data_IF_018970827671
#
_entry.id   IF_018970827671
#
_cell.length_a   1.000
_cell.length_b   1.000
_cell.length_c   1.000
_cell.angle_alpha   90.00
_cell.angle_beta   90.00
_cell.angle_gamma   90.00
#
_symmetry.space_group_name_H-M   'P 1'
#
loop_
_entity.id
_entity.type
_entity.pdbx_description
1 polymer ?
#
# COMPACT_ATOMS: atom_id res chain seq x y z
N UNK A 1 0.26 -18.00 6.59
CA UNK A 1 1.12 -19.12 7.17
C UNK A 1 1.81 -18.71 8.32
N UNK A 2 2.57 -17.76 8.51
CA UNK A 2 3.07 -17.70 9.63
C UNK A 2 2.55 -17.80 11.16
N UNK A 3 1.91 -17.66 10.99
CA UNK A 3 0.50 -17.53 12.45
C UNK A 3 -0.13 -19.42 12.69
N UNK A 4 -0.31 -20.05 11.95
CA UNK A 4 -0.44 -21.42 11.46
C UNK A 4 0.01 -21.97 12.85
N UNK A 5 1.43 -21.86 13.41
CA UNK A 5 1.71 -22.29 14.54
C UNK A 5 1.15 -22.00 15.78
N UNK A 6 0.27 -21.15 16.17
CA UNK A 6 -0.18 -20.67 17.25
C UNK A 6 -1.75 -20.78 17.46
N UNK A 7 -2.28 -22.23 15.82
CA UNK A 7 -3.68 -21.95 15.43
C UNK A 7 -3.98 -23.05 16.93
N UNK A 8 -3.47 -23.49 17.71
CA UNK A 8 -3.88 -24.62 19.21
C UNK A 8 -3.86 -23.66 20.43
N UNK A 9 -3.32 -22.33 20.15
CA UNK A 9 -3.51 -21.38 21.10
C UNK A 9 -4.73 -20.50 21.04
N UNK A 10 -4.43 -20.28 19.92
CA UNK A 10 -5.23 -18.50 19.39
C UNK A 10 -6.34 -18.91 17.73
N UNK A 11 -7.52 -18.77 17.96
CA UNK A 11 -7.80 -18.29 16.76
C UNK A 11 -8.17 -17.50 15.95
N UNK A 12 -7.50 -18.03 15.02
CA UNK A 12 -7.17 -16.38 13.27
C UNK A 12 -8.42 -16.28 12.82
N UNK A 13 -9.11 -15.21 13.20
CA UNK A 13 -9.92 -14.78 12.24
C UNK A 13 -9.69 -13.82 11.19
N UNK A 14 -9.91 -13.07 10.32
CA UNK A 14 -10.32 -12.79 9.33
C UNK A 14 -10.80 -12.30 8.67
N UNK A 15 -12.20 -12.75 9.34
CA UNK A 15 -13.65 -12.06 8.47
C UNK A 15 -14.43 -11.84 9.94
N UNK A 16 -15.58 -10.85 10.15
CA UNK A 16 -16.32 -10.77 10.76
C UNK A 16 -17.42 -11.64 11.45
N UNK A 17 -17.93 -12.40 10.10
CA UNK A 17 -18.57 -13.40 10.37
C UNK A 17 -18.07 -14.86 10.88
N UNK A 18 -17.16 -14.80 11.15
CA UNK A 18 -16.52 -15.89 12.06
C UNK A 18 -16.46 -16.00 13.57
N UNK A 19 -16.91 -16.73 14.00
CA UNK A 19 -17.25 -16.63 15.36
C UNK A 19 -15.88 -16.44 16.41
N UNK A 20 -15.94 -15.78 17.15
CA UNK A 20 -15.40 -15.20 18.68
C UNK A 20 -15.24 -15.92 19.37
N UNK A 21 -13.51 -16.51 20.05
CA UNK A 21 -13.92 -17.31 20.80
C UNK A 21 -13.20 -16.83 22.06
N UNK A 22 -12.44 -17.22 23.44
CA UNK A 22 -11.58 -16.78 24.36
C UNK A 22 -10.15 -16.28 24.32
N UNK A 23 -9.57 -16.50 23.08
CA UNK A 23 -8.14 -16.16 22.76
C UNK A 23 -8.34 -16.18 21.17
N UNK A 24 -8.34 -14.96 20.41
CA UNK A 24 -8.16 -14.74 19.05
C UNK A 24 -6.80 -13.40 18.92
N UNK A 25 -6.80 -13.78 17.38
CA UNK A 25 -6.34 -13.01 16.41
C UNK A 25 -6.63 -12.85 14.95
N UNK A 26 -7.06 -11.35 15.50
CA UNK A 26 -7.62 -10.64 14.20
C UNK A 26 -6.83 -9.99 13.19
N UNK A 27 -6.86 -10.48 12.17
CA UNK A 27 -6.59 -10.32 10.50
C UNK A 27 -7.51 -9.24 9.75
N UNK A 28 -7.53 -7.78 10.20
CA UNK A 28 -8.87 -7.26 9.64
C UNK A 28 -8.04 -6.32 8.59
N UNK A 29 -8.77 -5.53 7.76
CA UNK A 29 -8.79 -4.16 7.31
C UNK A 29 -9.67 -3.38 7.99
N UNK A 30 -9.37 -2.04 7.90
CA UNK A 30 -9.56 -1.17 8.89
C UNK A 30 -11.55 -1.18 8.84
N UNK A 31 -12.05 -1.32 7.18
CA UNK A 31 -13.85 -1.67 7.18
C UNK A 31 -14.10 -2.39 8.30
N UNK A 32 -13.51 -4.18 7.90
CA UNK A 32 -13.88 -5.33 8.69
C UNK A 32 -13.82 -4.96 10.90
N UNK A 33 -12.30 -4.48 11.02
CA UNK A 33 -11.82 -3.96 12.39
C UNK A 33 -13.49 -2.94 12.48
N UNK A 34 -14.08 -2.25 11.80
CA UNK A 34 -15.02 -1.54 12.55
C UNK A 34 -15.93 -1.90 12.80
N UNK A 35 -16.16 -3.31 12.03
CA UNK A 35 -17.57 -3.74 12.47
C UNK A 35 -17.51 -4.65 13.71
N UNK A 36 -16.34 -5.09 14.28
CA UNK A 36 -15.98 -6.15 15.37
C UNK A 36 -14.98 -5.61 16.88
N UNK A 37 -14.70 -4.45 16.94
CA UNK A 37 -13.92 -3.68 17.71
C UNK A 37 -15.18 -3.21 18.79
N UNK A 38 -16.33 -2.72 18.47
CA UNK A 38 -17.52 -1.85 19.31
C UNK A 38 -17.85 -2.90 20.50
N UNK A 39 -17.79 -4.77 19.89
CA UNK A 39 -18.36 -5.37 20.73
C UNK A 39 -17.23 -6.64 21.45
N UNK A 40 -16.55 -5.99 21.01
CA UNK A 40 -14.93 -7.10 21.45
C UNK A 40 -13.56 -6.40 22.13
N UNK A 41 -13.76 -7.23 23.53
CA UNK A 41 -12.16 -6.58 24.26
C UNK A 41 -10.85 -6.61 23.22
N UNK A 42 -10.38 -6.06 23.28
CA UNK A 42 -8.76 -5.70 22.81
C UNK A 42 -7.49 -5.54 23.78
N UNK A 43 -6.83 -6.67 23.78
CA UNK A 43 -5.58 -6.04 24.95
C UNK A 43 -4.32 -5.62 24.29
N UNK A 44 -4.21 -6.09 22.83
CA UNK A 44 -3.36 -5.12 22.03
C UNK A 44 -3.78 -5.11 20.79
N UNK A 45 -3.33 -4.16 19.97
CA UNK A 45 -3.06 -3.82 18.26
C UNK A 45 -2.51 -3.60 17.70
N UNK A 46 -1.85 -3.39 16.50
CA UNK A 46 -1.03 -3.36 15.54
C UNK A 46 -1.57 -2.58 14.71
N UNK A 47 -1.23 -1.43 14.02
CA UNK A 47 -1.86 -0.81 12.71
C UNK A 47 -0.35 -0.62 11.77
N UNK A 48 -0.59 -1.98 10.84
CA UNK A 48 0.69 -1.67 9.47
C UNK A 48 0.60 -0.55 8.63
N UNK A 49 1.02 0.12 8.34
CA UNK A 49 1.31 1.37 7.49
C UNK A 49 0.62 2.67 7.80
N UNK A 50 0.58 3.00 9.52
CA UNK A 50 -0.15 4.22 9.97
C UNK A 50 -0.37 5.28 9.60
N UNK A 51 1.02 5.21 8.96
CA UNK A 51 0.88 6.88 8.03
C UNK A 51 -0.08 7.24 7.28
N UNK A 52 -0.80 5.74 7.00
CA UNK A 52 -1.80 6.29 5.98
C UNK A 52 -3.58 6.80 7.21
N UNK A 53 -3.17 6.79 8.30
CA UNK A 53 -3.65 8.06 9.30
C UNK A 53 -3.98 8.98 8.78
N UNK A 54 -2.98 9.69 8.33
CA UNK A 54 -2.82 11.31 7.31
C UNK A 54 -3.54 10.98 5.86
N UNK A 55 -4.62 12.25 5.71
CA UNK A 55 -5.61 12.13 4.65
C UNK A 55 -4.51 12.40 3.67
N UNK A 56 -3.35 12.73 3.48
CA UNK A 56 -2.61 12.90 2.04
C UNK A 56 -1.83 11.60 1.95
N UNK A 57 -2.18 10.43 2.56
CA UNK A 57 -1.36 9.27 2.36
C UNK A 57 -2.52 8.30 2.01
N UNK A 58 -3.61 8.57 2.13
CA UNK A 58 -4.52 7.58 1.40
C UNK A 58 -6.02 7.61 0.72
N UNK A 59 -6.53 7.01 0.26
CA UNK A 59 -8.42 7.70 0.09
C UNK A 59 -8.75 8.32 1.16
N UNK A 60 -9.76 9.43 1.24
CA UNK A 60 -10.34 10.11 2.10
C UNK A 60 -11.12 9.29 2.95
N UNK A 61 -12.03 8.13 2.13
CA UNK A 61 -12.97 7.36 3.06
C UNK A 61 -12.16 6.58 3.59
N UNK A 62 -11.08 6.04 3.50
CA UNK A 62 -10.58 4.77 4.02
C UNK A 62 -9.73 5.13 5.33
N UNK A 63 -9.32 6.68 4.94
CA UNK A 63 -8.64 7.30 6.12
C UNK A 63 -9.21 7.57 7.66
N UNK A 64 -10.89 8.19 6.93
CA UNK A 64 -11.43 8.53 8.31
C UNK A 64 -11.89 7.09 9.06
N UNK A 65 -11.99 6.23 8.12
CA UNK A 65 -12.11 4.88 9.08
C UNK A 65 -11.09 4.26 9.62
N UNK A 66 -9.84 4.36 9.16
CA UNK A 66 -8.53 4.10 9.97
C UNK A 66 -8.46 5.16 11.37
N UNK A 67 -9.23 5.89 11.32
CA UNK A 67 -8.95 6.91 12.27
C UNK A 67 -10.08 6.99 13.63
N UNK A 68 -10.97 6.31 12.79
CA UNK A 68 -11.98 5.86 14.06
C UNK A 68 -12.25 4.42 14.62
N UNK A 69 -11.40 3.66 13.64
CA UNK A 69 -10.37 2.24 14.34
C UNK A 69 -9.77 2.80 15.28
N UNK A 70 -8.56 3.59 15.05
CA UNK A 70 -7.73 3.86 15.77
C UNK A 70 -7.97 4.51 17.35
N UNK A 71 -9.34 5.51 17.06
CA UNK A 71 -9.43 6.40 18.09
C UNK A 71 -10.73 5.53 19.13
N UNK A 72 -11.08 4.31 18.58
CA UNK A 72 -11.77 3.17 19.27
C UNK A 72 -11.25 2.30 20.14
N UNK A 73 -9.90 1.76 19.53
CA UNK A 73 -9.20 0.67 20.54
C UNK A 73 -8.62 1.97 21.47
N UNK A 74 -7.84 2.76 20.97
CA UNK A 74 -7.29 3.52 21.87
C UNK A 74 -7.66 4.01 23.18
N UNK A 75 -9.24 4.70 23.14
CA UNK A 75 -9.90 4.33 24.65
C UNK A 75 -10.23 3.68 24.88
N UNK A 76 -10.36 2.26 24.70
CA UNK A 76 -10.33 1.21 25.83
C UNK A 76 -9.15 1.08 26.35
N UNK A 77 -8.05 1.30 26.00
CA UNK A 77 -6.65 1.42 26.98
C UNK A 77 -5.97 0.53 26.66
N UNK A 78 -5.84 -0.35 25.27
CA UNK A 78 -5.36 -1.19 24.84
C UNK A 78 -4.27 -0.85 24.40
N UNK A 79 -2.66 -1.42 24.68
CA UNK A 79 -1.43 -1.24 24.12
C UNK A 79 -1.88 -1.49 22.58
N UNK A 80 -0.62 -0.98 21.86
CA UNK A 80 -0.37 -0.79 20.23
C UNK A 80 0.45 -0.73 19.97
N UNK A 81 1.16 -1.16 19.05
CA UNK A 81 2.42 -0.77 17.98
C UNK A 81 1.71 0.19 16.82
N UNK A 82 2.47 1.19 16.59
CA UNK A 82 2.18 1.82 14.96
C UNK A 82 3.56 1.18 14.05
N UNK A 83 3.35 0.70 12.94
CA UNK A 83 4.54 0.11 12.02
C UNK A 83 4.28 0.76 11.11
N UNK A 84 5.17 1.48 10.17
CA UNK A 84 5.30 2.24 8.92
C UNK A 84 7.05 2.40 8.69
N UNK A 85 7.43 2.38 7.50
CA UNK A 85 8.55 2.92 6.75
C UNK A 85 9.07 4.29 7.74
N UNK A 86 10.12 4.99 7.25
CA UNK A 86 10.27 6.10 7.71
C UNK A 86 9.74 7.25 7.55
N UNK A 87 9.45 8.11 8.79
CA UNK A 87 8.80 9.04 8.47
C UNK A 87 9.53 9.85 9.48
N UNK A 88 9.40 11.75 9.26
CA UNK A 88 10.21 12.72 10.45
C UNK A 88 9.96 12.47 11.79
N UNK A 89 8.64 13.07 11.71
CA UNK A 89 7.60 12.71 13.53
C UNK A 89 6.13 12.16 12.84
N UNK A 90 5.71 12.32 14.15
CA UNK A 90 3.96 11.94 14.13
C UNK A 90 3.96 13.45 14.77
N UNK A 91 3.30 14.59 14.47
CA UNK A 91 2.88 15.89 14.48
C UNK A 91 1.63 15.83 15.92
N UNK A 92 0.91 15.45 15.98
CA UNK A 92 -0.27 14.97 16.82
C UNK A 92 0.08 14.66 18.20
N UNK A 93 -0.21 15.06 19.13
CA UNK A 93 -0.55 14.93 20.58
C UNK A 93 -1.97 13.72 20.53
N UNK A 94 -1.37 13.07 21.04
CA UNK A 94 -2.57 12.05 21.59
C UNK A 94 -3.46 12.74 23.04
N UNK A 95 -4.36 11.97 23.06
CA UNK A 95 -4.88 12.48 24.31
C UNK A 95 -4.13 12.30 25.74
N UNK A 96 -4.31 13.35 26.84
CA UNK A 96 -3.31 13.50 27.99
C UNK A 96 -2.91 12.09 28.71
N UNK A 97 -4.31 10.95 28.35
CA UNK A 97 -3.84 9.57 29.23
C UNK A 97 -3.29 9.18 28.35
N UNK A 98 -2.81 9.01 27.26
CA UNK A 98 -2.30 8.23 26.21
C UNK A 98 -0.60 8.51 26.02
N UNK A 99 0.07 7.64 26.84
CA UNK A 99 1.71 7.86 26.36
C UNK A 99 1.89 6.59 25.11
N UNK A 100 2.77 7.61 24.46
CA UNK A 100 3.32 6.42 23.20
C UNK A 100 5.07 6.83 23.23
N UNK A 101 5.96 6.23 22.69
CA UNK A 101 6.95 6.31 22.54
C UNK A 101 7.21 6.36 20.89
N UNK A 102 8.37 7.44 20.72
CA UNK A 102 8.37 7.43 18.54
C UNK A 102 9.60 6.72 18.62
N UNK A 103 9.46 5.63 17.94
CA UNK A 103 11.65 5.26 17.78
C UNK A 103 11.47 5.05 16.27
N UNK A 104 12.26 5.96 15.81
CA UNK A 104 12.62 6.25 14.75
C UNK A 104 14.16 5.31 14.35
N UNK A 105 14.00 4.16 13.23
CA UNK A 105 15.13 3.08 13.17
C UNK A 105 15.89 3.47 11.84
N UNK A 106 17.22 3.89 11.83
CA UNK A 106 18.14 3.52 10.33
C UNK A 106 18.12 2.42 10.09
N UNK A 107 17.69 1.27 10.81
CA UNK A 107 17.99 -0.37 10.23
C UNK A 107 17.39 -0.66 9.38
N UNK A 108 18.57 -0.88 8.28
CA UNK A 108 18.02 -1.42 6.85
C UNK A 108 18.51 -3.35 6.94
N UNK A 109 17.53 -3.71 6.80
CA UNK A 109 17.84 -4.91 6.44
C UNK A 109 18.67 -5.59 5.18
N UNK A 110 18.20 -4.68 4.27
CA UNK A 110 19.12 -5.05 2.56
C UNK A 110 19.90 -3.77 2.91
N UNK A 111 20.80 -3.62 1.95
CA UNK A 111 22.00 -3.23 1.36
C UNK A 111 21.19 -2.80 -0.35
N UNK A 112 20.92 -1.60 -0.55
CA UNK A 112 20.69 -1.37 -2.41
C UNK A 112 21.70 -0.53 -2.75
N UNK A 113 22.41 -0.53 -3.78
CA UNK A 113 23.06 -0.12 -4.68
C UNK A 113 22.14 1.05 -5.87
N UNK A 114 22.95 2.09 -6.05
CA UNK A 114 21.95 3.05 -7.04
C UNK A 114 22.59 3.43 -7.86
N UNK A 115 22.03 2.81 -9.18
CA UNK A 115 23.18 3.32 -10.39
C UNK A 115 21.83 4.19 -11.77
N UNK A 116 22.57 5.74 -11.92
CA UNK A 116 22.10 6.24 -12.29
C UNK A 116 21.86 6.13 -13.77
N UNK A 117 20.98 5.78 -14.39
CA UNK A 117 21.23 5.72 -15.91
C UNK A 117 20.69 7.06 -16.97
N UNK A 118 21.81 7.36 -17.90
CA UNK A 118 21.98 8.01 -18.51
C UNK A 118 21.30 7.73 -19.82
N UNK A 119 20.79 8.93 -20.29
CA UNK A 119 19.91 8.92 -21.84
C UNK A 119 20.20 9.29 -22.33
N UNK A 120 20.93 8.99 -23.72
CA UNK A 120 21.34 10.44 -24.56
C UNK A 120 20.70 11.44 -25.15
N UNK A 121 21.30 11.93 -25.74
CA UNK A 121 20.00 13.46 -25.92
C UNK A 121 19.10 12.93 -27.31
N UNK A 122 19.88 11.92 -28.30
CA UNK A 122 18.55 11.36 -29.40
C UNK A 122 18.30 9.81 -29.24
N UNK A 123 18.55 9.29 -28.04
CA UNK A 123 18.19 8.20 -27.68
C UNK A 123 16.85 7.90 -27.06
N UNK A 124 15.81 6.92 -27.06
CA UNK A 124 14.57 6.80 -26.63
C UNK A 124 14.82 6.42 -25.47
N UNK A 125 14.23 6.97 -23.91
CA UNK A 125 14.20 5.58 -22.72
C UNK A 125 14.12 4.13 -23.19
N UNK A 126 12.97 4.16 -23.52
CA UNK A 126 12.62 2.59 -24.03
C UNK A 126 13.27 1.77 -24.58
N UNK A 127 14.34 2.21 -25.28
CA UNK A 127 15.91 1.22 -25.60
C UNK A 127 16.53 1.33 -24.58
N UNK A 128 16.94 2.10 -24.24
CA UNK A 128 17.89 2.24 -22.91
C UNK A 128 17.27 1.00 -21.86
N UNK A 129 16.00 1.16 -21.36
CA UNK A 129 15.47 0.23 -20.67
C UNK A 129 15.84 -1.26 -21.52
N UNK A 130 15.43 -1.49 -22.59
CA UNK A 130 15.28 -3.00 -23.59
C UNK A 130 17.01 -3.19 -23.15
N UNK A 131 17.91 -2.52 -23.54
CA UNK A 131 19.52 -2.70 -23.29
C UNK A 131 19.68 -3.28 -22.20
N UNK A 132 19.60 -2.32 -21.14
CA UNK A 132 19.40 -2.74 -19.26
C UNK A 132 18.82 -4.20 -19.12
N UNK A 133 17.57 -4.30 -19.51
CA UNK A 133 16.85 -5.01 -19.34
C UNK A 133 17.25 -6.88 -20.31
N UNK A 134 18.08 -6.75 -21.21
CA UNK A 134 18.91 -7.69 -21.55
C UNK A 134 20.06 -8.38 -20.99
N UNK A 135 20.97 -7.03 -20.11
CA UNK A 135 22.09 -7.48 -19.73
C UNK A 135 21.36 -7.89 -17.99
N UNK A 136 20.51 -7.74 -17.33
CA UNK A 136 20.12 -8.12 -15.92
C UNK A 136 19.41 -9.80 -16.23
N UNK A 137 20.15 -10.72 -15.32
CA UNK A 137 19.90 -12.00 -15.55
C UNK A 137 18.62 -12.38 -13.63
N UNK A 138 18.91 -11.42 -13.18
CA UNK A 138 18.03 -11.59 -11.81
C UNK A 138 17.09 -10.93 -12.12
N UNK A 139 15.54 -11.04 -11.36
CA UNK A 139 14.63 -10.90 -10.63
C UNK A 139 14.19 -9.60 -10.84
N UNK A 140 13.73 -8.62 -11.79
CA UNK A 140 13.62 -7.37 -11.82
C UNK A 140 12.04 -6.59 -11.81
N UNK A 141 12.08 -6.02 -11.16
CA UNK A 141 10.67 -4.82 -11.05
C UNK A 141 10.90 -3.99 -11.64
N UNK A 142 10.41 -3.39 -12.98
CA UNK A 142 10.09 -2.40 -13.79
C UNK A 142 8.69 -1.72 -12.93
N UNK A 143 9.36 -0.36 -12.52
CA UNK A 143 8.07 0.39 -11.88
C UNK A 143 7.87 1.90 -13.10
N UNK A 144 6.29 1.83 -13.24
CA UNK A 144 6.08 2.41 -14.45
C UNK A 144 4.80 3.59 -13.69
N UNK A 145 4.88 4.72 -14.65
CA UNK A 145 3.37 5.87 -13.24
C UNK A 145 2.22 5.59 -13.80
N UNK A 146 1.93 4.58 -14.69
CA UNK A 146 0.19 4.28 -15.04
C UNK A 146 0.21 2.93 -15.97
N UNK A 147 -1.12 2.55 -15.88
CA UNK A 147 -0.85 1.15 -16.52
C UNK A 147 -0.80 1.52 -18.13
N UNK A 148 -1.19 2.79 -18.70
CA UNK A 148 -1.01 3.35 -19.74
C UNK A 148 0.59 2.80 -20.25
N UNK A 149 1.50 3.37 -19.04
CA UNK A 149 3.05 3.37 -19.28
C UNK A 149 3.74 2.18 -19.28
N UNK A 150 2.53 0.98 -18.27
CA UNK A 150 2.90 -0.34 -17.85
C UNK A 150 3.17 -0.84 -19.46
N UNK A 151 1.99 -1.06 -20.38
CA UNK A 151 1.30 -1.50 -21.05
C UNK A 151 2.30 -1.46 -22.30
N UNK A 152 2.50 0.23 -22.71
CA UNK A 152 4.28 1.08 -23.14
C UNK A 152 4.78 -0.38 -23.43
N UNK A 153 5.64 -0.56 -21.72
CA UNK A 153 7.31 -0.74 -22.01
C UNK A 153 6.47 -2.69 -22.29
N UNK A 154 5.66 -2.85 -21.72
CA UNK A 154 5.01 -4.50 -21.84
C UNK A 154 5.36 -5.15 -23.69
N UNK A 155 4.43 -3.71 -24.58
CA UNK A 155 4.68 -3.79 -25.52
C UNK A 155 5.80 -3.65 -26.36
N UNK A 156 6.70 -2.60 -26.19
CA UNK A 156 8.22 -2.31 -26.62
C UNK A 156 8.93 -3.61 -26.37
N UNK A 157 8.81 -4.42 -25.37
CA UNK A 157 9.64 -5.62 -24.93
C UNK A 157 9.13 -6.54 -25.83
N UNK A 158 8.14 -7.03 -25.94
CA UNK A 158 7.34 -7.87 -27.09
C UNK A 158 8.18 -7.01 -28.58
N UNK A 159 7.67 -6.18 -28.86
CA UNK A 159 8.24 -5.75 -30.35
C UNK A 159 9.86 -5.59 -30.60
N UNK A 160 10.62 -5.37 -29.54
CA UNK A 160 12.38 -6.00 -29.45
C UNK A 160 12.24 -7.17 -29.99
N UNK A 161 11.93 -7.84 -29.43
CA UNK A 161 12.06 -9.52 -29.72
C UNK A 161 13.63 -10.18 -29.07
N UNK A 162 14.38 -9.15 -28.21
CA UNK A 162 15.03 -9.82 -27.19
C UNK A 162 14.84 -10.39 -26.62
N UNK A 163 13.98 -10.90 -25.75
CA UNK A 163 13.34 -11.77 -24.79
C UNK A 163 12.61 -13.46 -25.72
N UNK A 164 13.10 -14.10 -25.23
CA UNK A 164 12.27 -15.30 -26.36
C UNK A 164 11.55 -15.85 -25.85
N UNK A 165 10.86 -16.50 -26.83
CA UNK A 165 9.31 -17.03 -25.92
C UNK A 165 9.73 -18.64 -25.00
N UNK A 166 8.95 -19.08 -24.30
CA UNK A 166 9.61 -19.99 -23.57
C UNK A 166 7.74 -20.73 -23.05
N UNK A 167 8.33 -22.28 -22.84
CA UNK A 167 7.37 -23.36 -22.56
C UNK A 167 6.48 -23.12 -21.06
N UNK A 168 7.22 -22.36 -20.17
CA UNK A 168 7.23 -22.30 -19.02
C UNK A 168 5.57 -22.40 -18.54
N UNK A 169 4.78 -21.85 -19.06
CA UNK A 169 3.81 -21.03 -18.41
C UNK A 169 2.51 -21.58 -19.60
N UNK A 170 2.85 -22.73 -20.31
CA UNK A 170 2.11 -22.78 -21.64
C UNK A 170 0.35 -22.59 -21.14
N UNK A 171 -0.18 -23.54 -20.55
CA UNK A 171 -1.01 -23.60 -19.55
C UNK A 171 -2.34 -22.58 -19.08
N UNK A 172 -1.56 -21.81 -18.54
CA UNK A 172 -1.40 -20.74 -18.00
C UNK A 172 -2.09 -19.38 -19.19
N UNK A 173 -0.99 -19.70 -20.26
CA UNK A 173 -1.38 -18.97 -20.88
C UNK A 173 -2.54 -19.24 -22.25
N UNK A 174 -2.60 -20.66 -22.98
CA UNK A 174 -3.84 -21.19 -23.06
C UNK A 174 -5.03 -21.13 -22.67
N UNK A 175 -4.89 -20.66 -21.17
CA UNK A 175 -6.31 -20.34 -20.24
C UNK A 175 -6.45 -18.78 -20.46
N UNK A 176 -5.79 -18.28 -20.20
CA UNK A 176 -5.77 -16.88 -20.56
C UNK A 176 -5.90 -16.19 -22.47
N UNK A 177 -5.21 -16.81 -23.10
CA UNK A 177 -5.66 -16.94 -24.57
C UNK A 177 -7.30 -17.44 -25.05
N UNK A 178 -7.67 -18.45 -24.22
CA UNK A 178 -9.08 -18.64 -24.45
C UNK A 178 -10.35 -17.95 -23.54
N UNK A 179 -9.78 -17.13 -22.32
CA UNK A 179 -10.69 -16.31 -21.66
C UNK A 179 -11.07 -14.75 -21.52
N UNK A 180 -9.82 -14.34 -22.36
CA UNK A 180 -10.09 -13.21 -22.20
C UNK A 180 -9.87 -12.88 -23.58
N UNK A 181 -9.68 -11.26 -23.62
CA UNK A 181 -9.62 -10.70 -25.19
C UNK A 181 -8.22 -10.88 -25.89
N UNK A 182 -8.84 -11.89 -27.42
CA UNK A 182 -7.40 -12.25 -28.13
C UNK A 182 -6.22 -10.93 -28.39
N UNK A 183 -6.17 -9.88 -27.93
CA UNK A 183 -5.43 -8.68 -28.39
C UNK A 183 -4.76 -8.35 -26.82
N UNK A 184 -5.55 -9.08 -25.49
CA UNK A 184 -4.78 -8.90 -24.70
C UNK A 184 -3.08 -9.11 -24.54
N UNK A 185 -2.36 -8.32 -24.01
CA UNK A 185 -1.11 -8.47 -24.20
C UNK A 185 -0.67 -9.54 -23.34
N UNK A 186 -0.93 -9.09 -22.35
CA UNK A 186 -0.39 -10.00 -21.02
C UNK A 186 -0.12 -11.74 -21.45
N UNK A 187 -0.50 -12.65 -21.81
CA UNK A 187 -0.32 -14.06 -22.65
C UNK A 187 1.33 -13.84 -23.25
N UNK A 188 1.24 -12.90 -24.73
CA UNK A 188 2.20 -13.23 -24.78
C UNK A 188 4.02 -12.60 -24.04
N UNK A 189 3.48 -11.60 -23.10
CA UNK A 189 4.62 -10.94 -22.24
C UNK A 189 4.84 -12.57 -21.19
N UNK A 190 3.98 -12.97 -20.75
CA UNK A 190 3.46 -14.35 -20.00
C UNK A 190 5.12 -15.56 -20.40
N UNK A 191 4.66 -15.65 -21.80
CA UNK A 191 5.27 -16.32 -22.91
C UNK A 191 7.22 -16.09 -22.73
N UNK A 192 7.16 -14.69 -22.41
CA UNK A 192 8.87 -14.20 -22.33
C UNK A 192 8.83 -14.09 -21.08
N UNK A 193 8.49 -14.48 -19.96
CA UNK A 193 9.25 -13.93 -18.61
C UNK A 193 8.18 -12.92 -18.11
N UNK A 194 7.47 -12.34 -18.90
CA UNK A 194 7.27 -10.67 -18.43
C UNK A 194 5.75 -10.63 -17.97
N UNK A 195 5.90 -10.45 -16.79
CA UNK A 195 4.65 -10.03 -16.15
C UNK A 195 3.93 -8.56 -15.87
N UNK A 196 2.62 -8.69 -15.53
CA UNK A 196 1.90 -7.44 -15.76
C UNK A 196 1.56 -7.46 -14.46
N UNK A 197 1.42 -6.06 -13.66
CA UNK A 197 0.59 -5.61 -12.36
C UNK A 197 0.58 -4.33 -12.55
N UNK A 198 -0.89 -4.47 -12.36
CA UNK A 198 -1.68 -3.09 -12.07
C UNK A 198 -3.36 -3.02 -11.88
N UNK A 199 -3.29 -1.99 -11.33
CA UNK A 199 -5.07 -1.91 -10.88
C UNK A 199 -6.12 -2.14 -11.80
N UNK A 200 -6.40 -2.35 -13.03
CA UNK A 200 -6.83 -2.75 -14.18
C UNK A 200 -6.53 -3.99 -14.39
N UNK A 201 -5.71 -4.88 -14.22
CA UNK A 201 -5.75 -6.18 -14.14
C UNK A 201 -6.41 -7.05 -13.12
N UNK A 202 -7.31 -8.09 -13.52
CA UNK A 202 -8.37 -8.72 -12.51
C UNK A 202 -7.34 -9.31 -11.42
N UNK A 203 -7.91 -9.27 -10.42
CA UNK A 203 -6.82 -9.11 -8.98
C UNK A 203 -6.36 -10.66 -9.09
N UNK A 204 -6.76 -11.77 -9.43
CA UNK A 204 -6.80 -13.37 -9.45
C UNK A 204 -5.06 -13.53 -10.02
N UNK A 205 -5.59 -12.77 -11.45
CA UNK A 205 -4.22 -12.82 -12.41
C UNK A 205 -3.02 -11.86 -11.89
N UNK A 206 -3.16 -10.57 -11.51
CA UNK A 206 -2.26 -10.02 -10.60
C UNK A 206 -1.69 -11.04 -9.48
N UNK A 207 -2.48 -11.60 -8.56
CA UNK A 207 -1.91 -12.37 -7.96
C UNK A 207 -1.27 -13.32 -8.18
N UNK A 208 -1.39 -14.14 -9.47
CA UNK A 208 -0.63 -15.19 -10.40
C UNK A 208 0.96 -14.56 -10.76
N UNK A 209 0.82 -13.71 -11.53
CA UNK A 209 1.95 -12.50 -11.97
C UNK A 209 2.67 -12.69 -10.67
N UNK A 210 2.66 -12.28 -9.71
CA UNK A 210 3.64 -12.21 -8.85
C UNK A 210 3.67 -13.47 -7.80
N UNK A 211 3.25 -14.56 -7.81
CA UNK A 211 3.19 -15.83 -7.76
C UNK A 211 4.31 -16.34 -8.82
N UNK A 212 4.04 -16.45 -9.84
CA UNK A 212 5.32 -16.55 -10.89
C UNK A 212 6.30 -15.85 -10.61
N UNK A 213 6.00 -14.53 -10.47
CA UNK A 213 8.05 -13.82 -9.91
C UNK A 213 8.43 -14.16 -8.82
N UNK A 214 8.04 -14.41 -7.95
CA UNK A 214 8.56 -15.30 -6.76
C UNK A 214 9.17 -16.64 -6.89
N UNK A 215 8.45 -17.63 -7.40
CA UNK A 215 9.21 -18.62 -8.25
C UNK A 215 9.85 -18.88 -8.87
N UNK A 216 10.15 -17.78 -9.65
CA UNK A 216 11.30 -17.57 -10.80
C UNK A 216 11.07 -18.07 -11.98
N UNK A 217 9.51 -17.93 -12.11
CA UNK A 217 8.71 -18.29 -13.78
C UNK A 217 8.69 -17.23 -14.53
N UNK A 218 9.13 -15.67 -13.43
CA UNK A 218 9.03 -14.61 -14.59
C UNK A 218 10.17 -13.82 -14.09
N UNK A 219 11.16 -13.05 -15.18
CA UNK A 219 11.90 -12.33 -14.98
C UNK A 219 11.68 -11.17 -14.24
N UNK A 220 11.22 -10.72 -15.36
CA UNK A 220 10.06 -9.37 -15.36
C UNK A 220 8.88 -9.16 -14.65
N UNK A 221 8.95 -8.19 -13.83
CA UNK A 221 7.54 -7.90 -13.53
C UNK A 221 7.54 -6.30 -13.83
N UNK A 222 6.36 -5.82 -14.82
CA UNK A 222 6.27 -4.40 -15.03
C UNK A 222 4.63 -4.06 -14.12
N UNK A 223 5.29 -2.60 -13.36
CA UNK A 223 4.15 -2.81 -12.53
C UNK A 223 4.23 -1.29 -12.12
N UNK A 224 2.70 -0.77 -11.12
CA UNK A 224 2.45 0.20 -11.12
C UNK A 224 2.43 0.59 -9.22
N UNK A 225 2.15 1.59 -8.65
CA UNK A 225 1.89 1.64 -7.39
C UNK A 225 1.30 1.07 -6.41
N UNK A 226 0.28 0.30 -7.47
CA UNK A 226 -0.23 -0.76 -6.55
C UNK A 226 0.27 -2.08 -6.05
N UNK A 227 1.57 -2.27 -6.73
CA UNK A 227 2.46 -3.17 -6.01
C UNK A 227 3.49 -2.69 -5.25
N UNK A 228 3.77 -2.10 -4.78
CA UNK A 228 4.70 -1.01 -4.09
C UNK A 228 3.88 -1.27 -2.52
N UNK A 229 2.65 -1.32 -2.43
CA UNK A 229 1.84 -1.18 -1.05
C UNK A 229 1.44 -2.80 -0.75
N UNK A 230 1.99 -3.32 0.26
CA UNK A 230 1.00 -4.68 1.05
C UNK A 230 1.47 -5.86 -0.51
N UNK A 231 2.70 -6.02 -0.58
CA UNK A 231 3.06 -6.69 -1.87
C UNK A 231 4.70 -7.22 -1.28
N UNK A 232 5.05 -8.47 -1.01
CA UNK A 232 5.95 -8.97 -0.94
C UNK A 232 6.79 -9.67 -1.98
N UNK A 233 7.59 -8.68 -2.75
CA UNK A 233 8.36 -9.33 -4.07
C UNK A 233 9.96 -9.70 -3.91
N UNK A 234 10.12 -10.74 -4.77
CA UNK A 234 11.49 -11.38 -4.21
C UNK A 234 12.53 -10.55 -5.47
N UNK A 235 12.35 -9.55 -5.87
CA UNK A 235 13.35 -8.60 -6.73
C UNK A 235 14.83 -8.66 -6.40
N UNK A 236 15.70 -8.81 -6.95
CA UNK A 236 16.88 -8.60 -6.86
C UNK A 236 17.45 -6.83 -7.02
N UNK A 237 16.65 -7.06 -8.46
CA UNK A 237 16.30 -5.59 -9.35
C UNK A 237 15.42 -4.56 -8.93
N UNK A 238 15.46 -3.48 -9.03
CA UNK A 238 13.94 -2.47 -9.35
C UNK A 238 14.57 -1.10 -10.18
N UNK A 239 13.77 -1.38 -11.34
CA UNK A 239 14.29 0.02 -12.33
C UNK A 239 13.18 0.90 -11.91
N UNK A 240 13.51 2.21 -11.67
CA UNK A 240 12.58 3.30 -11.77
C UNK A 240 12.46 3.89 -12.65
N UNK A 241 11.67 3.74 -14.04
CA UNK A 241 11.38 3.64 -15.39
C UNK A 241 10.78 5.27 -15.61
N UNK A 242 9.44 5.46 -14.85
CA UNK A 242 9.00 6.54 -14.58
C UNK A 242 9.08 7.27 -13.20
N UNK A 243 9.16 8.57 -13.10
CA UNK A 243 9.80 9.65 -11.71
C UNK A 243 7.69 9.92 -11.02
N UNK A 244 6.77 9.75 -11.46
CA UNK A 244 5.29 9.86 -11.29
C UNK A 244 4.66 8.71 -11.01
N UNK A 245 3.61 9.28 -10.54
CA UNK A 245 2.52 8.43 -9.94
C UNK A 245 1.25 9.18 -10.66
N UNK A 246 0.67 8.85 -11.35
CA UNK A 246 -0.36 8.91 -12.79
C UNK A 246 0.15 10.05 -13.11
N UNK A 247 -0.02 11.48 -12.60
CA UNK A 247 -0.30 12.61 -13.22
C UNK A 247 1.47 13.57 -12.64
N UNK A 248 1.54 13.24 -11.17
CA UNK A 248 1.80 14.22 -9.87
C UNK A 248 3.75 13.34 -9.72
N UNK A 249 4.79 14.18 -9.60
CA UNK A 249 6.28 13.41 -9.19
C UNK A 249 5.66 13.03 -7.95
N UNK A 250 6.36 11.71 -7.85
CA UNK A 250 6.24 10.61 -6.31
C UNK A 250 7.55 11.90 -5.45
N UNK A 251 6.88 11.98 -4.42
CA UNK A 251 7.68 12.30 -3.11
C UNK A 251 8.83 11.07 -2.47
N UNK A 252 9.92 11.53 -1.47
CA UNK A 252 11.05 11.02 -1.09
C UNK A 252 10.12 9.40 -0.40
N UNK A 253 9.18 9.77 0.32
CA UNK A 253 8.35 8.89 0.82
C UNK A 253 8.01 7.31 -0.17
N UNK A 254 7.58 8.28 -1.10
CA UNK A 254 7.08 7.50 -2.22
C UNK A 254 8.12 6.20 -2.96
N UNK A 255 8.95 7.08 -3.42
CA UNK A 255 10.70 6.91 -3.56
C UNK A 255 11.13 5.74 -3.13
N UNK A 256 10.97 6.03 -1.52
CA UNK A 256 11.53 4.85 -0.33
C UNK A 256 10.92 3.56 -0.34
N UNK A 257 9.93 3.49 -0.85
CA UNK A 257 9.10 2.62 -1.04
C UNK A 257 9.14 2.20 -2.23
N UNK A 258 9.27 2.47 -3.01
CA UNK A 258 9.32 1.38 -4.61
C UNK A 258 10.80 1.18 -4.06
N UNK A 259 12.08 1.87 -3.90
CA UNK A 259 13.54 1.14 -3.94
C UNK A 259 13.70 -0.08 -2.65
N UNK A 260 12.39 -0.04 -1.37
CA UNK A 260 12.62 -0.98 -0.71
C UNK A 260 12.09 -2.48 -1.24
N UNK A 261 11.52 -2.12 -2.16
CA UNK A 261 11.41 -3.16 -2.89
C UNK A 261 12.47 -4.43 -3.97
N UNK A 262 13.59 -3.74 -3.60
CA UNK A 262 15.09 -4.00 -4.32
C UNK A 262 15.80 -5.08 -3.11
N UNK A 263 16.27 -6.22 -3.46
CA UNK A 263 16.43 -7.11 -2.20
C UNK A 263 15.99 -7.65 -1.26
N UNK A 264 16.39 -8.39 -0.43
CA UNK A 264 15.13 -9.69 0.22
C UNK A 264 16.35 -9.92 1.55
N UNK A 265 16.08 -9.90 2.60
CA UNK A 265 16.44 -10.65 3.91
C UNK A 265 16.39 -12.41 3.74
N UNK A 266 17.42 -12.73 3.52
CA UNK A 266 17.51 -14.41 3.44
C UNK A 266 17.81 -15.13 1.71
N UNK A 267 17.27 -13.74 0.77
CA UNK A 267 17.67 -14.47 -0.83
C UNK A 267 18.50 -13.29 -1.52
N UNK A 268 18.13 -11.73 -1.76
CA UNK A 268 19.39 -10.95 -1.91
C UNK A 268 19.92 -9.96 -1.11
N UNK A 269 21.02 -9.92 -0.17
CA UNK A 269 21.44 -8.93 0.64
C UNK A 269 21.50 -7.50 0.22
N UNK A 270 21.90 -7.85 -1.32
CA UNK A 270 22.67 -6.45 -2.25
C UNK A 270 21.47 -6.66 -2.77
N UNK A 271 20.59 -5.60 -2.61
CA UNK A 271 19.36 -4.94 -4.37
C UNK A 271 20.20 -3.93 -5.26
N UNK A 272 19.85 -4.02 -6.37
CA UNK A 272 20.22 -2.84 -7.23
C UNK A 272 19.05 -2.19 -7.58
N UNK A 273 19.10 -0.68 -7.35
CA UNK A 273 18.04 0.28 -8.36
C UNK A 273 18.62 0.91 -9.42
N UNK A 274 18.17 1.10 -10.03
CA UNK A 274 18.32 1.46 -11.45
C UNK A 274 17.51 2.73 -11.90
N UNK A 275 17.82 4.02 -11.93
CA UNK A 275 16.82 5.44 -11.85
C UNK A 275 17.22 6.01 -13.18
N UNK A 276 16.38 5.91 -14.00
CA UNK A 276 16.04 7.25 -15.42
C UNK A 276 15.82 8.27 -14.48
N UNK A 277 15.82 8.97 -14.31
CA UNK A 277 15.40 10.22 -13.37
C UNK A 277 15.95 10.75 -11.96
N UNK A 278 16.23 11.45 -11.93
CA UNK A 278 16.99 12.19 -10.81
C UNK A 278 15.89 11.94 -9.40
N UNK A 279 16.70 11.27 -8.17
CA UNK A 279 15.36 11.07 -7.73
C UNK A 279 15.06 12.46 -6.45
N UNK A 280 13.95 12.65 -5.87
CA UNK A 280 13.16 13.34 -5.18
C UNK A 280 14.31 14.08 -4.26
N UNK A 281 14.22 14.72 -3.59
CA UNK A 281 14.64 15.39 -2.57
C UNK A 281 14.65 14.06 -1.17
N UNK A 282 15.55 14.38 -0.09
CA UNK A 282 15.28 13.50 0.80
C UNK A 282 14.80 14.04 1.98
N UNK A 283 13.31 14.27 1.82
CA UNK A 283 12.57 14.66 2.72
C UNK A 283 11.74 14.13 3.71
N UNK A 284 11.50 13.83 4.74
CA UNK A 284 10.69 13.02 5.45
C UNK A 284 9.62 13.13 5.76
N UNK A 285 8.17 12.72 5.41
CA UNK A 285 6.69 13.30 5.63
C UNK A 285 6.44 13.62 7.22
N UNK A 286 6.21 14.18 7.88
CA UNK A 286 5.25 14.96 8.56
C UNK A 286 4.05 13.85 8.98
N UNK A 287 3.42 13.32 9.79
CA UNK A 287 2.62 12.41 10.14
C UNK A 287 1.08 12.92 10.93
N UNK A 288 0.39 13.11 10.56
CA UNK A 288 -0.89 14.29 11.31
C UNK A 288 -1.90 12.82 11.59
N UNK A 289 -2.67 12.87 13.07
CA UNK A 289 -3.48 11.84 12.94
C UNK A 289 -4.88 13.34 13.11
N UNK A 290 -6.28 13.16 12.18
CA UNK A 290 -6.85 14.12 12.24
C UNK A 290 -8.07 14.00 13.24
N UNK A 291 -8.24 13.06 13.83
CA UNK A 291 -9.32 12.51 14.81
C UNK A 291 -8.66 13.12 16.24
N UNK A 292 -7.30 13.43 16.49
CA UNK A 292 -7.16 13.64 17.67
C UNK A 292 -6.44 14.74 17.23
N UNK A 293 -6.18 15.63 16.05
CA UNK A 293 -5.43 16.97 15.60
C UNK A 293 -6.75 18.25 16.03
N UNK A 294 -7.83 17.35 14.90
CA UNK A 294 -8.75 17.87 15.09
C UNK A 294 -9.10 19.64 14.24
N UNK A 295 -7.76 20.16 13.29
CA UNK A 295 -7.60 20.91 12.72
C UNK A 295 -9.08 21.48 12.41
N UNK A 296 -8.93 22.59 11.38
CA UNK A 296 -10.47 23.73 11.18
C UNK A 296 -10.52 22.68 9.39
N UNK A 297 -9.43 21.91 9.02
CA UNK A 297 -10.02 20.91 7.71
C UNK A 297 -10.30 19.48 8.09
N UNK A 298 -10.13 19.52 8.89
CA UNK A 298 -11.09 17.73 9.34
C UNK A 298 -12.39 17.63 9.68
N UNK A 299 -12.88 17.23 8.61
CA UNK A 299 -14.29 17.36 8.52
C UNK A 299 -15.12 16.22 9.32
N UNK A 300 -16.79 16.78 9.05
CA UNK A 300 -17.43 16.58 10.22
C UNK A 300 -17.92 15.60 10.49
N UNK A 301 -17.94 14.52 9.28
CA UNK A 301 -17.98 13.28 9.08
C UNK A 301 -16.92 12.20 10.02
N UNK A 302 -15.69 12.83 10.33
CA UNK A 302 -14.61 12.23 11.22
C UNK A 302 -14.84 12.93 12.52
N UNK A 303 -15.50 14.03 12.70
CA UNK A 303 -15.37 14.81 13.94
C UNK A 303 -16.60 13.97 14.75
N UNK A 304 -18.00 14.20 14.03
CA UNK A 304 -19.40 13.38 14.82
C UNK A 304 -18.97 12.10 15.11
N UNK A 305 -18.01 11.00 15.06
CA UNK A 305 -17.13 9.84 15.99
C UNK A 305 -16.73 10.01 17.31
N UNK A 306 -16.00 11.20 17.22
CA UNK A 306 -15.42 11.56 18.59
C UNK A 306 -16.66 11.83 20.01
N UNK A 307 -16.11 11.31 20.90
CA UNK A 307 -16.83 11.73 22.35
C UNK A 307 -16.71 13.05 22.41
N UNK A 308 -18.14 13.62 23.50
CA UNK A 308 -18.15 15.16 23.40
C UNK A 308 -17.00 15.57 24.48
N UNK A 309 -16.72 14.65 25.48
CA UNK A 309 -15.08 14.81 26.26
C UNK A 309 -13.49 15.58 25.49
N UNK A 310 -13.53 14.64 24.43
CA UNK A 310 -12.56 14.63 23.41
C UNK A 310 -12.30 15.76 22.38
N UNK A 311 -13.58 16.41 21.83
CA UNK A 311 -13.38 17.28 21.08
C UNK A 311 -13.29 18.70 21.67
N UNK A 312 -12.06 19.17 20.99
CA UNK A 312 -12.12 20.68 20.72
C UNK A 312 -12.75 21.46 20.56
N UNK A 313 -13.26 22.90 20.97
CA UNK A 313 -13.87 23.77 21.66
C UNK A 313 -14.13 24.01 19.97
N UNK A 314 -13.42 24.15 18.84
CA UNK A 314 -13.58 24.69 17.43
C UNK A 314 -14.10 23.33 16.97
N UNK A 315 -13.77 22.49 17.00
CA UNK A 315 -14.70 21.16 16.82
C UNK A 315 -16.36 21.32 16.84
N UNK A 316 -16.11 21.42 18.39
CA UNK A 316 -17.83 21.68 19.07
C UNK A 316 -18.70 22.68 18.29
N UNK A 317 -17.91 23.60 17.94
CA UNK A 317 -18.32 24.63 17.43
C UNK A 317 -18.81 24.13 16.01
N UNK A 318 -18.15 23.17 15.72
CA UNK A 318 -18.14 23.19 13.80
C UNK A 318 -19.67 21.84 13.79
N UNK A 319 -19.46 21.26 14.75
CA UNK A 319 -20.75 19.97 15.29
C UNK A 319 -22.03 20.66 15.03
N UNK A 320 -21.88 22.24 15.82
CA UNK A 320 -23.00 22.46 16.74
C UNK A 320 -24.71 22.14 15.56
N UNK A 321 -24.37 22.80 14.16
CA UNK A 321 -25.18 22.37 13.70
C UNK A 321 -26.43 21.22 13.06
N UNK A 322 -25.53 20.38 13.51
CA UNK A 322 -25.53 18.87 13.08
C UNK A 322 -26.14 18.29 14.60
N UNK A 323 -25.47 18.62 15.76
CA UNK A 323 -26.07 17.79 17.31
C UNK A 323 -27.16 18.93 17.98
N UNK A 324 -27.35 19.92 17.30
CA UNK A 324 -28.70 20.96 17.54
C UNK A 324 -29.93 20.75 16.89
N UNK A 325 -29.99 19.79 15.72
CA UNK A 325 -30.85 19.27 14.49
C UNK A 325 -31.83 18.70 15.71
N UNK A 326 -33.22 18.77 15.66
CA UNK A 326 -34.29 17.82 16.13
C UNK A 326 -34.65 17.01 14.90
N UNK A 327 -34.41 16.77 13.70
CA UNK A 327 -34.55 15.86 12.70
C UNK A 327 -33.67 14.70 13.13
N UNK A 328 -32.71 14.80 13.35
CA UNK A 328 -31.79 12.82 13.40
C UNK A 328 -30.82 13.26 14.51
N UNK A 329 -31.17 12.05 15.16
CA UNK A 329 -30.17 12.01 16.42
C UNK A 329 -28.98 11.38 16.01
N UNK A 330 -27.95 12.00 17.10
CA UNK A 330 -26.26 11.67 17.00
C UNK A 330 -25.74 10.44 16.55
N UNK A 331 -26.48 9.40 17.16
CA UNK A 331 -26.52 8.03 16.96
C UNK A 331 -26.74 7.68 15.53
N UNK A 332 -27.83 8.27 14.71
CA UNK A 332 -28.64 7.49 13.51
C UNK A 332 -27.35 8.45 12.21
N UNK A 333 -26.60 9.93 13.07
CA UNK A 333 -25.32 10.34 12.36
C UNK A 333 -24.21 9.73 12.12
N UNK A 334 -23.92 9.06 13.57
CA UNK A 334 -22.75 8.20 13.62
C UNK A 334 -22.72 6.93 12.67
N UNK A 335 -23.97 6.08 12.75
CA UNK A 335 -23.92 4.83 11.88
C UNK A 335 -23.92 5.47 10.33
N UNK A 336 -23.78 6.67 9.58
CA UNK A 336 -23.91 7.41 8.39
C UNK A 336 -22.73 8.27 8.19
N UNK A 337 -21.97 8.11 9.40
CA UNK A 337 -20.85 9.35 8.84
C UNK A 337 -19.98 8.69 8.01
N UNK A 338 -20.12 7.80 7.21
CA UNK A 338 -19.31 7.59 5.93
C UNK A 338 -19.86 8.59 4.39
N UNK A 339 -20.93 9.54 4.84
CA UNK A 339 -22.18 10.00 4.47
C UNK A 339 -21.73 11.37 4.61
N UNK A 340 -21.88 12.19 3.38
CA UNK A 340 -21.99 13.50 3.68
C UNK A 340 -23.23 14.00 4.64
N UNK A 341 -22.66 14.61 5.71
CA UNK A 341 -23.39 15.16 6.49
C UNK A 341 -24.65 16.34 6.09
N UNK A 342 -23.94 16.95 5.13
CA UNK A 342 -25.12 18.07 4.56
C UNK A 342 -26.04 16.97 3.31
N UNK A 343 -25.85 15.72 3.41
CA UNK A 343 -26.93 15.39 2.39
C UNK A 343 -27.80 14.40 3.16
#
# INVERSE_FOLDING_TARGET
>A
KRLSKFKSIYKIITHPSQVITSKNVFILTQERALEIIKNTDVDFFVIDEFYKLSPQRTDEERCHILNQVFYTLVKTGAQFYLLGPNIERVTTELLDNIQYKFIKTGYKTVVSERHNITVGKNEKPINKLIELCKELDEPTLIFCQSPASANKVATAFLESQVFPKETINDDLVKWLKNNYHPQWILPNCIERKIGIHHGKIPRSIAQKCIKLFNDGNLKFLICTSTLIEGVNTKAKNVIIYDNKIARSKFDYFTFNNICGRSGRMFSHFIGNIYLFHEPPLAELPLVDFPIFSQTEDVPEKLLINIDEEDLKESSKLKLKKYIEQEVLSKEVLKKNSYIDLDK
#
